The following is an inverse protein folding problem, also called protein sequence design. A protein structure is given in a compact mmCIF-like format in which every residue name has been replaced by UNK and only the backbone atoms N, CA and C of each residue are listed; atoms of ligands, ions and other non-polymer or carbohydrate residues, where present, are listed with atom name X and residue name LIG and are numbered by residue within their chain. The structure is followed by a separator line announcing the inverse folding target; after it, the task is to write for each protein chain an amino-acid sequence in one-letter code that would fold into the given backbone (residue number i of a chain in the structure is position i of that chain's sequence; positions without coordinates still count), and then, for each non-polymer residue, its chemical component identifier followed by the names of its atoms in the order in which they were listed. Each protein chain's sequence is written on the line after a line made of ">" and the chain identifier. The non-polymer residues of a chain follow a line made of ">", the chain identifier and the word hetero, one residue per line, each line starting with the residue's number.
data_IF_036153766270
#
_entry.id   IF_036153766270
#
_cell.length_a   1.000
_cell.length_b   1.000
_cell.length_c   1.000
_cell.angle_alpha   90.00
_cell.angle_beta   90.00
_cell.angle_gamma   90.00
#
_symmetry.space_group_name_H-M   'P 1'
#
loop_
_entity.id
_entity.type
_entity.pdbx_description
1 polymer ?
#
# COMPACT_ATOMS: atom_id res chain seq x y z
N UNK A 1 44.77 11.68 -12.43
CA UNK A 1 43.30 13.23 -12.69
C UNK A 1 42.40 12.51 -13.95
N UNK A 2 42.97 11.56 -14.60
CA UNK A 2 42.13 10.69 -15.73
C UNK A 2 41.40 9.69 -15.46
N UNK A 3 41.67 9.14 -14.20
CA UNK A 3 41.52 7.31 -13.49
C UNK A 3 40.23 7.98 -12.76
N UNK A 4 40.44 8.80 -11.85
CA UNK A 4 39.34 9.88 -11.50
C UNK A 4 37.95 9.83 -11.91
N UNK A 5 38.24 10.81 -13.07
CA UNK A 5 37.06 10.92 -13.87
C UNK A 5 36.53 9.70 -15.05
N UNK A 6 37.34 8.37 -14.80
CA UNK A 6 37.06 7.37 -15.58
C UNK A 6 36.02 6.58 -14.60
N UNK A 7 36.63 6.59 -13.06
CA UNK A 7 35.86 6.17 -12.25
C UNK A 7 34.62 6.55 -11.91
N UNK A 8 34.73 7.99 -11.76
CA UNK A 8 33.61 9.21 -11.66
C UNK A 8 32.43 8.30 -13.07
N UNK A 9 32.84 7.91 -13.70
CA UNK A 9 31.85 7.81 -15.14
C UNK A 9 31.94 6.38 -15.02
N UNK A 10 32.59 5.75 -15.19
CA UNK A 10 32.05 4.27 -14.72
C UNK A 10 31.36 3.78 -13.42
N UNK A 11 31.50 4.64 -12.38
CA UNK A 11 31.05 4.51 -10.94
C UNK A 11 30.09 5.44 -11.01
N UNK A 12 29.64 6.04 -11.86
CA UNK A 12 28.40 7.04 -11.37
C UNK A 12 27.07 6.59 -10.86
N UNK A 13 27.51 7.30 -9.48
CA UNK A 13 26.30 6.93 -9.01
C UNK A 13 25.02 5.61 -8.48
N UNK A 14 26.18 4.94 -8.06
CA UNK A 14 25.23 3.60 -7.41
C UNK A 14 25.30 4.52 -5.82
N UNK A 15 23.58 5.09 -6.13
CA UNK A 15 23.07 5.73 -5.12
C UNK A 15 22.68 4.60 -4.35
N UNK A 16 23.56 4.28 -3.77
CA UNK A 16 23.85 3.36 -2.72
C UNK A 16 23.85 4.75 -1.49
N UNK A 17 22.73 5.26 -1.16
CA UNK A 17 22.49 6.08 0.31
C UNK A 17 22.32 5.05 0.81
N UNK A 18 22.79 4.74 2.11
CA UNK A 18 22.51 3.74 3.11
C UNK A 18 21.13 4.05 3.92
N UNK A 19 19.98 3.38 3.39
CA UNK A 19 18.96 3.22 3.61
C UNK A 19 17.56 3.29 2.28
N UNK A 20 18.09 3.34 1.37
CA UNK A 20 17.02 2.64 0.44
C UNK A 20 17.14 0.86 -0.69
N UNK A 21 16.67 0.52 0.53
CA UNK A 21 16.43 -1.08 0.51
C UNK A 21 14.83 -1.31 0.34
N UNK A 22 14.51 0.05 -0.35
CA UNK A 22 12.78 0.13 -0.04
C UNK A 22 12.17 -1.34 -1.26
N UNK A 23 12.98 -1.54 -2.23
CA UNK A 23 12.64 -2.47 -3.37
C UNK A 23 12.92 -3.43 -2.61
N UNK A 24 13.40 -4.06 -1.43
CA UNK A 24 13.49 -5.37 -0.65
C UNK A 24 12.35 -5.66 0.28
N UNK A 25 11.92 -4.59 0.82
CA UNK A 25 10.18 -4.22 0.92
C UNK A 25 9.32 -4.71 0.01
N UNK A 26 8.99 -3.76 -0.90
CA UNK A 26 8.55 -4.22 -1.81
C UNK A 26 8.30 -5.79 -2.23
N UNK A 27 9.80 -6.63 -2.51
CA UNK A 27 9.57 -7.82 -2.56
C UNK A 27 9.28 -8.84 -1.83
N UNK A 28 9.39 -8.72 -0.68
CA UNK A 28 9.24 -9.47 0.19
C UNK A 28 7.69 -9.07 0.04
N UNK A 29 6.98 -7.95 0.41
CA UNK A 29 5.34 -8.34 -0.18
C UNK A 29 4.85 -8.68 -0.75
N UNK A 30 5.83 -8.45 -2.36
CA UNK A 30 5.04 -9.41 -3.32
C UNK A 30 5.44 -10.56 -3.07
N UNK A 31 6.03 -11.47 -2.05
CA UNK A 31 6.43 -13.15 -1.55
C UNK A 31 4.73 -13.64 -0.67
N UNK A 32 4.29 -12.30 -0.87
CA UNK A 32 3.43 -12.92 -0.02
C UNK A 32 1.59 -13.27 -0.45
N UNK A 33 1.95 -12.62 -2.06
CA UNK A 33 0.92 -12.69 -2.87
C UNK A 33 1.03 -13.63 -3.59
N UNK A 34 0.56 -15.12 -3.44
CA UNK A 34 0.89 -16.52 -3.88
C UNK A 34 0.66 -16.63 -5.22
N UNK A 35 -0.30 -15.97 -5.84
CA UNK A 35 -0.36 -15.81 -7.04
C UNK A 35 -0.27 -14.95 -8.04
N UNK A 36 -0.02 -13.99 -7.75
CA UNK A 36 0.93 -12.68 -8.18
C UNK A 36 2.52 -12.76 -8.20
N UNK A 37 3.27 -13.33 -6.97
CA UNK A 37 4.48 -12.97 -6.87
C UNK A 37 5.35 -12.74 -7.99
N UNK A 38 5.52 -13.72 -8.80
CA UNK A 38 6.36 -13.02 -9.93
C UNK A 38 5.93 -11.91 -10.87
N UNK A 39 4.81 -12.04 -10.81
CA UNK A 39 4.08 -10.42 -12.05
C UNK A 39 4.26 -9.18 -10.96
N UNK A 40 4.54 -9.40 -10.00
CA UNK A 40 4.36 -8.49 -8.80
C UNK A 40 5.81 -8.09 -8.90
N UNK A 41 6.91 -8.93 -8.41
CA UNK A 41 8.22 -8.85 -8.36
C UNK A 41 8.64 -8.01 -10.13
N UNK A 42 8.17 -8.78 -11.03
CA UNK A 42 8.80 -8.14 -11.95
C UNK A 42 7.94 -6.78 -11.92
N UNK A 43 7.11 -6.35 -11.81
CA UNK A 43 6.36 -4.84 -11.69
C UNK A 43 7.40 -4.25 -10.58
N UNK A 44 7.49 -4.38 -9.55
CA UNK A 44 8.45 -4.09 -8.70
C UNK A 44 9.90 -3.51 -9.21
N UNK A 45 10.91 -4.35 -9.74
CA UNK A 45 12.08 -4.22 -10.36
C UNK A 45 12.16 -3.28 -11.34
N UNK A 46 11.13 -3.27 -12.70
CA UNK A 46 11.07 -2.57 -13.13
C UNK A 46 10.50 -1.36 -13.44
N UNK A 47 9.43 -0.78 -12.44
CA UNK A 47 9.18 0.64 -12.73
C UNK A 47 9.27 1.19 -10.82
N UNK A 48 9.73 0.63 -9.75
CA UNK A 48 10.72 0.98 -8.76
C UNK A 48 12.02 2.15 -8.99
N UNK A 49 12.90 1.53 -9.73
CA UNK A 49 14.27 2.45 -10.13
C UNK A 49 13.73 3.50 -10.86
N UNK A 50 12.59 3.54 -11.84
CA UNK A 50 12.10 4.67 -12.22
C UNK A 50 11.75 5.37 -11.24
N UNK A 51 10.64 5.21 -10.74
CA UNK A 51 10.01 5.66 -9.20
C UNK A 51 11.00 6.79 -8.68
N UNK A 52 12.32 6.21 -8.02
CA UNK A 52 13.15 6.70 -7.43
C UNK A 52 14.04 7.88 -8.36
N UNK A 53 14.32 7.56 -9.51
CA UNK A 53 15.06 8.35 -10.17
C UNK A 53 14.33 9.67 -10.48
N UNK A 54 12.84 9.29 -10.40
CA UNK A 54 12.00 10.83 -10.47
C UNK A 54 11.66 11.51 -9.47
N UNK A 55 11.63 11.01 -8.31
CA UNK A 55 11.75 11.26 -7.07
C UNK A 55 12.76 11.70 -6.19
N UNK A 56 13.64 11.35 -6.68
CA UNK A 56 15.29 11.58 -6.57
C UNK A 56 15.28 13.54 -7.32
N UNK A 57 14.60 13.83 -8.19
CA UNK A 57 14.92 14.89 -8.81
C UNK A 57 13.80 16.28 -8.04
N UNK A 58 13.34 15.26 -7.21
CA UNK A 58 11.97 16.49 -6.26
C UNK A 58 12.90 16.60 -5.01
N UNK A 59 12.81 17.83 -4.35
CA UNK A 59 12.98 17.72 -2.68
C UNK A 59 11.91 17.43 -2.27
N UNK A 60 12.50 17.05 -0.45
CA UNK A 60 11.45 16.58 0.34
C UNK A 60 10.77 17.30 0.75
N UNK A 61 10.61 18.76 0.50
CA UNK A 61 9.61 19.68 0.67
C UNK A 61 8.67 20.20 -0.75
N UNK A 62 8.91 20.13 -1.64
CA UNK A 62 8.07 20.08 -3.35
C UNK A 62 7.42 18.72 -3.18
N UNK A 63 8.13 17.32 -2.59
CA UNK A 63 7.46 16.61 -2.89
C UNK A 63 6.54 16.22 -1.70
N UNK A 64 6.24 16.80 -0.42
CA UNK A 64 5.76 17.06 0.63
C UNK A 64 4.30 18.18 0.32
N UNK A 65 4.26 19.12 -0.52
CA UNK A 65 3.23 20.03 -1.10
C UNK A 65 2.77 19.24 -2.30
N UNK A 66 3.60 18.88 -3.16
CA UNK A 66 3.06 18.32 -4.77
C UNK A 66 1.94 17.15 -4.23
N UNK A 67 2.35 16.22 -2.76
CA UNK A 67 1.67 15.10 -2.82
C UNK A 67 0.60 15.42 -1.54
N UNK A 68 0.52 16.72 -1.10
CA UNK A 68 -0.53 17.32 -0.29
C UNK A 68 -0.06 17.09 1.30
N UNK A 69 1.14 16.48 1.44
CA UNK A 69 1.57 16.17 2.96
C UNK A 69 1.99 17.50 3.57
N UNK A 70 2.30 18.50 2.88
CA UNK A 70 2.44 19.45 4.02
C UNK A 70 1.32 20.56 3.81
N UNK A 71 1.03 20.35 5.42
CA UNK A 71 0.08 21.15 5.77
C UNK A 71 0.92 21.99 6.95
N UNK A 72 0.60 23.10 7.47
CA UNK A 72 0.90 23.53 8.78
C UNK A 72 1.51 22.47 9.80
N UNK A 73 2.03 22.26 10.77
CA UNK A 73 2.53 21.46 11.57
C UNK A 73 1.31 21.33 12.38
N UNK A 74 -0.08 20.30 12.05
CA UNK A 74 -0.48 19.68 12.72
C UNK A 74 0.70 19.02 13.36
N UNK A 75 1.21 19.04 14.52
CA UNK A 75 0.68 18.35 15.80
C UNK A 75 -0.21 17.25 15.43
N UNK A 76 -0.40 16.41 14.78
CA UNK A 76 -1.36 15.60 15.13
C UNK A 76 -0.77 15.49 16.25
N UNK A 77 -1.93 16.15 17.47
CA UNK A 77 -2.45 15.57 18.56
C UNK A 77 -2.35 14.29 17.75
N UNK A 78 -1.36 13.20 17.86
CA UNK A 78 -1.95 11.78 16.79
C UNK A 78 -2.13 11.34 18.02
N UNK A 79 -3.79 11.57 17.75
CA UNK A 79 -4.52 10.76 19.21
C UNK A 79 -3.73 9.36 19.60
N UNK A 80 -3.70 9.90 20.87
CA UNK A 80 -2.84 8.63 21.61
C UNK A 80 -3.20 7.25 20.95
N UNK A 81 -2.35 6.17 20.34
CA UNK A 81 -2.34 5.29 19.50
C UNK A 81 -2.90 4.20 20.13
N UNK A 82 -4.00 4.23 20.98
CA UNK A 82 -5.57 4.15 21.16
C UNK A 82 -6.21 4.59 20.23
N UNK A 83 -6.06 5.98 20.18
CA UNK A 83 -7.32 6.21 19.08
C UNK A 83 -6.91 6.29 17.81
N UNK A 84 -5.60 5.99 17.08
CA UNK A 84 -5.64 5.11 15.90
C UNK A 84 -6.35 4.06 15.60
N UNK A 85 -5.92 2.81 16.65
CA UNK A 85 -6.22 1.40 16.86
C UNK A 85 -8.06 1.57 16.76
N UNK A 86 -8.51 2.72 17.76
CA UNK A 86 -10.11 2.50 17.44
C UNK A 86 -10.72 2.91 16.20
N UNK A 87 -9.60 4.07 16.00
CA UNK A 87 -10.22 4.14 13.94
C UNK A 87 -10.16 3.32 13.16
N UNK A 88 -9.28 2.99 13.67
CA UNK A 88 -9.09 1.64 11.68
C UNK A 88 -9.96 0.23 12.77
N UNK A 89 -10.73 0.29 13.67
CA UNK A 89 -11.59 -0.68 13.75
C UNK A 89 -12.73 -0.38 13.10
N UNK A 90 -13.04 1.05 13.95
CA UNK A 90 -14.33 1.19 13.50
C UNK A 90 -14.47 1.33 11.86
N UNK A 91 -13.54 1.68 11.34
CA UNK A 91 -13.42 1.75 9.58
C UNK A 91 -13.73 0.46 9.46
N UNK A 92 -12.71 -0.94 9.83
CA UNK A 92 -13.32 -2.23 9.66
C UNK A 92 -14.27 -2.68 9.52
N UNK A 93 -15.09 -2.29 10.66
CA UNK A 93 -16.60 -2.56 10.86
C UNK A 93 -17.78 -1.95 10.32
N UNK A 94 -17.53 -0.75 9.71
CA UNK A 94 -18.05 0.00 8.72
C UNK A 94 -17.59 -0.85 7.44
N UNK A 95 -16.79 -1.14 7.27
CA UNK A 95 -16.08 -1.89 6.01
C UNK A 95 -16.85 -3.64 5.64
N UNK A 96 -16.62 -4.10 7.07
CA UNK A 96 -17.54 -5.15 7.46
C UNK A 96 -19.10 -5.31 7.09
N UNK A 97 -19.48 -4.37 7.62
CA UNK A 97 -21.02 -3.93 7.40
C UNK A 97 -21.49 -3.83 6.01
N UNK A 98 -20.42 -2.57 5.33
CA UNK A 98 -20.93 -2.20 3.78
C UNK A 98 -20.64 -3.56 2.80
N UNK A 99 -19.50 -4.65 3.20
CA UNK A 99 -19.17 -5.97 2.41
C UNK A 99 -20.68 -7.05 2.66
N UNK A 100 -21.09 -7.07 3.59
CA UNK A 100 -21.80 -7.85 4.46
C UNK A 100 -23.95 -7.38 3.63
N UNK A 101 -23.76 -6.06 2.72
CA UNK A 101 -24.80 -5.36 2.55
C UNK A 101 -25.24 -6.16 0.59
N UNK A 102 -25.71 -6.60 0.22
CA UNK A 102 -26.22 -6.90 -0.94
C UNK A 102 -25.93 -5.90 -2.19
N UNK A 103 -26.93 -4.89 -1.25
CA UNK A 103 -26.96 -3.50 -2.31
C UNK A 103 -25.39 -3.14 -2.91
N UNK A 104 -24.29 -3.16 -1.73
CA UNK A 104 -23.27 -2.41 -2.10
C UNK A 104 -22.66 -4.01 -2.93
N UNK A 105 -22.81 -4.60 -2.75
CA UNK A 105 -21.84 -5.71 -3.76
C UNK A 105 -22.64 -5.41 -5.21
N UNK A 106 -23.73 -5.41 -5.47
CA UNK A 106 -24.27 -4.94 -6.22
C UNK A 106 -24.10 -3.70 -7.14
N UNK A 107 -23.63 -2.85 -6.42
CA UNK A 107 -23.33 -1.57 -6.65
C UNK A 107 -21.89 -1.51 -7.22
N UNK A 108 -20.96 -2.43 -6.09
CA UNK A 108 -19.43 -2.83 -6.66
C UNK A 108 -19.84 -3.55 -8.12
N UNK A 109 -20.19 -3.94 -8.13
CA UNK A 109 -20.49 -5.12 -9.59
C UNK A 109 -21.11 -4.33 -11.07
N UNK A 110 -22.08 -3.53 -10.47
CA UNK A 110 -22.40 -2.81 -11.74
C UNK A 110 -21.46 -1.41 -11.94
N UNK A 111 -20.89 -0.84 -11.05
CA UNK A 111 -19.57 0.17 -11.44
C UNK A 111 -18.41 -0.71 -12.18
N UNK A 112 -17.80 -1.72 -11.27
CA UNK A 112 -16.79 -2.71 -12.74
C UNK A 112 -17.34 -2.71 -13.96
N UNK A 113 -18.53 -3.70 -14.32
CA UNK A 113 -19.58 -3.13 -15.51
C UNK A 113 -19.53 -2.06 -16.35
N UNK A 114 -19.60 -0.91 -15.69
CA UNK A 114 -19.77 0.01 -16.37
C UNK A 114 -18.14 0.57 -17.12
N UNK A 115 -17.04 0.29 -15.84
CA UNK A 115 -15.67 0.62 -15.78
C UNK A 115 -15.30 -0.34 -17.58
N UNK A 116 -15.90 -1.74 -17.64
CA UNK A 116 -15.50 -2.40 -18.70
C UNK A 116 -16.24 -1.74 -20.12
N UNK A 117 -16.96 -1.11 -19.68
CA UNK A 117 -17.54 -0.43 -21.13
C UNK A 117 -16.30 0.22 -22.03
N UNK A 118 -15.55 0.59 -21.38
CA UNK A 118 -14.19 1.47 -21.69
C UNK A 118 -12.99 0.69 -22.09
N UNK A 119 -12.99 -0.36 -21.98
CA UNK A 119 -11.82 -0.90 -22.57
C UNK A 119 -11.67 -1.80 -23.71
N UNK A 120 -12.50 -1.14 -24.48
CA UNK A 120 -12.48 -1.15 -25.92
C UNK A 120 -12.88 -2.60 -26.70
N UNK A 121 -11.89 -3.37 -27.34
CA UNK A 121 -12.17 -4.37 -27.95
C UNK A 121 -12.41 -6.03 -26.82
N UNK A 122 -12.26 -5.16 -25.41
CA UNK A 122 -11.92 -6.23 -24.57
C UNK A 122 -13.91 -5.83 -23.83
N UNK A 123 -14.49 -5.33 -23.65
CA UNK A 123 -15.74 -5.41 -23.29
C UNK A 123 -16.03 -6.30 -22.77
N UNK A 124 -16.34 -7.41 -24.00
CA UNK A 124 -17.19 -9.00 -23.10
C UNK A 124 -16.09 -9.60 -22.30
N UNK A 125 -14.80 -9.49 -22.89
CA UNK A 125 -13.92 -10.41 -21.56
C UNK A 125 -13.80 -10.23 -20.40
N UNK A 126 -13.45 -8.78 -20.12
CA UNK A 126 -14.04 -8.11 -19.01
C UNK A 126 -15.08 -7.96 -18.38
N UNK A 127 -16.51 -8.32 -18.48
CA UNK A 127 -17.80 -8.16 -17.97
C UNK A 127 -17.59 -9.59 -17.60
N UNK A 128 -17.01 -10.54 -18.54
CA UNK A 128 -17.13 -12.09 -18.11
C UNK A 128 -16.40 -12.31 -16.81
N UNK A 129 -14.74 -11.38 -16.67
CA UNK A 129 -14.43 -11.63 -15.71
C UNK A 129 -14.91 -10.85 -14.70
N UNK A 130 -15.73 -9.76 -14.53
CA UNK A 130 -16.22 -9.78 -13.09
C UNK A 130 -17.02 -10.07 -12.83
N UNK A 131 -18.06 -10.78 -13.83
CA UNK A 131 -19.12 -11.47 -13.10
C UNK A 131 -18.75 -13.12 -12.28
N UNK A 132 -17.71 -13.37 -13.27
CA UNK A 132 -16.69 -14.76 -12.96
C UNK A 132 -16.02 -14.14 -11.55
N UNK A 133 -15.27 -13.22 -11.06
CA UNK A 133 -14.23 -13.18 -9.91
C UNK A 133 -14.94 -12.37 -9.05
N UNK A 134 -15.58 -11.17 -9.41
CA UNK A 134 -15.87 -10.04 -8.21
C UNK A 134 -17.01 -11.03 -7.21
N UNK A 135 -18.19 -11.63 -7.35
CA UNK A 135 -18.49 -12.03 -6.00
C UNK A 135 -17.78 -13.01 -5.13
N UNK A 136 -17.06 -13.76 -5.74
CA UNK A 136 -15.98 -14.62 -4.82
C UNK A 136 -14.91 -13.62 -4.27
N UNK A 137 -14.58 -12.99 -4.63
CA UNK A 137 -13.51 -11.79 -4.22
C UNK A 137 -14.12 -11.16 -3.03
N UNK A 138 -15.43 -10.65 -3.09
CA UNK A 138 -15.93 -9.73 -1.86
C UNK A 138 -16.25 -10.74 -0.85
N UNK A 139 -16.68 -11.88 -1.33
CA UNK A 139 -16.66 -13.24 -0.33
C UNK A 139 -15.70 -13.14 0.90
N UNK A 140 -14.64 -13.53 -0.10
CA UNK A 140 -13.50 -13.55 0.38
C UNK A 140 -12.39 -12.75 1.43
N UNK A 141 -12.92 -11.13 0.83
CA UNK A 141 -12.50 -10.40 1.64
C UNK A 141 -12.98 -9.81 3.06
N UNK A 142 -14.71 -9.87 2.61
CA UNK A 142 -15.86 -10.04 4.36
C UNK A 142 -14.55 -11.27 5.08
N UNK A 143 -14.88 -12.26 4.79
CA UNK A 143 -13.89 -13.54 5.22
C UNK A 143 -12.34 -13.33 6.13
N UNK A 144 -12.06 -12.48 5.58
CA UNK A 144 -11.05 -11.92 5.52
C UNK A 144 -10.53 -10.99 6.79
N UNK A 145 -11.47 -10.04 6.84
CA UNK A 145 -11.58 -9.27 7.66
C UNK A 145 -12.11 -9.40 9.33
N UNK A 146 -13.30 -10.06 9.00
CA UNK A 146 -13.34 -11.27 9.78
C UNK A 146 -12.48 -12.02 10.74
N UNK A 147 -11.55 -12.49 9.99
CA UNK A 147 -10.27 -13.74 10.72
C UNK A 147 -9.25 -13.16 10.99
N UNK A 148 -8.94 -11.69 10.09
CA UNK A 148 -7.41 -11.23 10.51
C UNK A 148 -7.63 -9.63 10.85
N UNK A 149 -7.10 -9.61 12.12
CA UNK A 149 -6.49 -7.68 12.49
C UNK A 149 -5.78 -7.01 11.66
N UNK A 150 -6.26 -6.80 10.49
CA UNK A 150 -5.86 -5.91 9.36
C UNK A 150 -5.21 -4.55 10.38
N UNK A 151 -6.08 -4.69 11.43
CA UNK A 151 -5.62 -3.26 12.22
C UNK A 151 -3.69 -3.34 13.22
N UNK A 152 -3.99 -4.02 13.78
CA UNK A 152 -2.60 -5.01 13.77
C UNK A 152 -1.86 -5.04 12.67
N UNK A 153 -1.77 -5.87 11.60
CA UNK A 153 -1.59 -5.93 10.75
C UNK A 153 -0.64 -4.91 9.74
N UNK A 154 -1.33 -3.66 9.84
CA UNK A 154 -0.73 -2.33 9.32
C UNK A 154 -0.36 -1.34 10.19
N UNK A 155 0.41 -1.58 11.46
CA UNK A 155 0.61 -1.22 12.66
C UNK A 155 -0.38 0.09 13.00
N UNK A 156 -1.53 -0.25 13.10
CA UNK A 156 -2.03 0.77 13.37
C UNK A 156 -2.87 0.23 15.29
N UNK A 157 -2.92 -0.92 15.61
CA UNK A 157 -2.84 -0.82 16.56
C UNK A 157 -1.13 -1.87 17.40
N UNK A 158 -0.75 -1.25 18.24
CA UNK A 158 0.38 -1.82 19.01
C UNK A 158 0.29 -3.59 19.27
N UNK A 159 1.04 -4.17 18.89
CA UNK A 159 1.34 -5.79 19.25
C UNK A 159 1.04 -5.64 20.87
N UNK A 160 0.36 -6.59 21.86
CA UNK A 160 0.50 -6.84 23.24
C UNK A 160 1.84 -6.79 23.99
N UNK A 161 3.10 -7.07 22.86
CA UNK A 161 4.72 -7.10 23.59
C UNK A 161 5.22 -5.81 23.92
N UNK A 162 4.66 -4.79 23.21
CA UNK A 162 5.31 -3.60 23.39
C UNK A 162 4.85 -2.88 24.15
N UNK A 163 3.11 -3.19 25.16
CA UNK A 163 2.93 -2.25 26.37
C UNK A 163 3.78 -2.37 27.38
N UNK A 164 5.06 -3.79 27.44
CA UNK A 164 6.76 -4.10 28.26
C UNK A 164 7.57 -3.41 28.35
N UNK A 165 7.48 -2.76 26.82
CA UNK A 165 8.83 -1.42 26.81
C UNK A 165 8.11 -0.07 26.88
N UNK A 166 7.16 0.37 26.94
CA UNK A 166 6.35 1.17 27.42
C UNK A 166 5.96 1.51 29.12
N UNK A 167 5.99 0.39 29.55
CA UNK A 167 6.18 0.44 31.52
C UNK A 167 7.50 0.86 32.05
N UNK A 168 8.33 0.16 31.38
CA UNK A 168 9.73 0.47 32.21
C UNK A 168 10.23 1.67 31.12
N UNK A 169 9.75 2.63 30.46
CA UNK A 169 10.25 3.85 30.17
C UNK A 169 10.07 5.07 31.22
N UNK A 170 8.85 4.70 32.39
CA UNK A 170 8.05 5.55 33.06
C UNK A 170 8.30 5.19 34.98
N UNK A 171 9.52 4.31 35.09
CA UNK A 171 10.51 4.17 36.00
C UNK A 171 11.73 4.59 36.48
#
# INVERSE_FOLDING_TARGET
>A
MTLLCIWITKYRMKVTLPGMNNSAHCVRACSRMNFLKHQCISLVDHYMPLFFLEVSTITPEQLCEKANLCGETVLVNLPKSSDFCTLCHNIVKEILTKLEDPDTQLKVIKTLMKGCEEVGSYVQQCKKLVLQYVPSILIDAEKFLETTDVCTGIYACKNSEDHIASMLADM
#
